data_IF_334669256155
#
_entry.id   IF_334669256155
#
_cell.length_a   1.000
_cell.length_b   1.000
_cell.length_c   1.000
_cell.angle_alpha   90.00
_cell.angle_beta   90.00
_cell.angle_gamma   90.00
#
_symmetry.space_group_name_H-M   'P 1'
#
loop_
_entity.id
_entity.type
_entity.pdbx_description
1 polymer ?
#
# COMPACT_ATOMS: atom_id res chain seq x y z
N UNK A 1 -6.38 0.68 17.70
CA UNK A 1 -5.94 1.65 17.53
C UNK A 1 -6.46 2.39 16.57
N UNK A 2 -6.59 3.79 16.49
CA UNK A 2 -7.27 4.59 15.47
C UNK A 2 -5.75 4.77 14.22
N UNK A 3 -6.09 4.62 13.05
CA UNK A 3 -5.08 4.54 11.77
C UNK A 3 -5.03 5.98 11.76
N UNK A 4 -5.54 7.08 11.47
CA UNK A 4 -5.61 8.07 11.30
C UNK A 4 -5.46 9.11 12.40
N UNK A 5 -4.82 9.80 12.79
CA UNK A 5 -4.71 10.30 14.15
C UNK A 5 -5.00 11.74 14.29
N UNK A 6 -4.97 12.50 12.56
CA UNK A 6 -5.05 13.85 12.99
C UNK A 6 -5.30 14.46 11.45
N UNK A 7 -6.14 15.26 10.80
CA UNK A 7 -6.29 16.10 10.27
C UNK A 7 -6.57 17.34 10.23
N UNK A 8 -5.23 18.18 10.29
CA UNK A 8 -5.20 19.68 9.91
C UNK A 8 -5.58 20.13 8.76
N UNK A 9 -6.56 20.73 8.97
CA UNK A 9 -7.21 21.74 7.21
C UNK A 9 -6.45 23.19 7.77
N UNK A 10 -5.81 23.16 7.13
CA UNK A 10 -5.59 24.82 6.64
C UNK A 10 -5.81 25.79 5.58
N UNK A 11 -6.52 25.53 4.70
CA UNK A 11 -7.79 26.13 3.72
C UNK A 11 -8.79 25.25 3.83
N UNK A 12 -9.87 26.02 3.57
CA UNK A 12 -10.55 25.76 2.83
C UNK A 12 -11.37 26.58 1.64
N UNK A 13 -11.90 26.29 1.10
CA UNK A 13 -13.21 26.74 -0.31
C UNK A 13 -14.36 26.48 0.02
N UNK A 14 -15.25 27.39 -0.78
CA UNK A 14 -16.52 26.65 -0.72
C UNK A 14 -17.27 27.03 -2.52
N UNK A 15 -18.37 26.57 -3.22
CA UNK A 15 -18.29 26.60 -4.50
C UNK A 15 -20.16 25.85 -4.57
N UNK A 16 -20.66 26.82 -5.01
CA UNK A 16 -21.92 25.99 -5.57
C UNK A 16 -21.94 25.55 -7.02
N UNK A 17 -22.67 24.27 -7.55
CA UNK A 17 -22.64 24.28 -8.56
C UNK A 17 -23.56 25.29 -9.65
N UNK A 18 -22.78 25.77 -10.86
CA UNK A 18 -23.91 26.56 -11.64
C UNK A 18 -25.24 26.21 -11.96
N UNK A 19 -26.78 27.14 -11.53
CA UNK A 19 -27.77 26.32 -11.66
C UNK A 19 -28.12 25.75 -13.29
N UNK A 20 -29.05 25.38 -13.56
CA UNK A 20 -29.32 25.14 -14.61
C UNK A 20 -29.88 26.15 -15.52
N UNK A 21 -30.26 26.86 -16.84
CA UNK A 21 -30.73 27.75 -17.41
C UNK A 21 -32.28 27.49 -17.31
N UNK A 22 -33.06 26.31 -17.35
CA UNK A 22 -34.15 25.96 -16.63
C UNK A 22 -34.27 25.68 -15.25
N UNK A 23 -35.03 26.09 -14.39
CA UNK A 23 -34.92 25.72 -12.98
C UNK A 23 -36.22 24.58 -12.56
N UNK A 24 -35.52 23.46 -12.39
CA UNK A 24 -36.60 23.01 -11.95
C UNK A 24 -37.36 22.89 -10.70
N UNK A 25 -38.33 22.29 -10.00
CA UNK A 25 -39.25 22.75 -8.82
C UNK A 25 -39.69 21.18 -8.51
N UNK A 26 -38.47 20.85 -7.03
CA UNK A 26 -38.07 21.23 -5.99
C UNK A 26 -36.44 21.33 -7.25
N UNK A 27 -36.13 22.19 -6.71
CA UNK A 27 -34.63 23.13 -7.37
C UNK A 27 -33.39 22.00 -6.55
N UNK A 28 -32.40 21.31 -7.61
CA UNK A 28 -31.57 20.38 -6.97
C UNK A 28 -30.18 21.60 -6.38
N UNK A 29 -29.46 21.68 -5.66
CA UNK A 29 -28.10 22.55 -5.26
C UNK A 29 -27.04 21.19 -4.93
N UNK A 30 -25.74 22.07 -5.88
CA UNK A 30 -24.85 20.78 -5.27
C UNK A 30 -23.63 22.09 -4.60
N UNK A 31 -23.25 22.32 -3.62
CA UNK A 31 -22.38 23.02 -2.48
C UNK A 31 -20.93 22.00 -3.14
N UNK A 32 -20.06 22.58 -3.09
CA UNK A 32 -18.52 21.58 -3.21
C UNK A 32 -17.48 22.50 -1.81
N UNK A 33 -17.21 21.72 -1.18
CA UNK A 33 -16.71 22.46 -0.18
C UNK A 33 -15.00 21.61 -0.48
N UNK A 34 -13.77 22.54 -0.75
CA UNK A 34 -12.35 21.87 -0.60
C UNK A 34 -11.72 22.02 0.33
N UNK A 35 -10.53 21.02 0.69
CA UNK A 35 -9.88 21.13 1.56
C UNK A 35 -8.37 20.86 1.12
N UNK A 36 -7.39 21.86 1.93
CA UNK A 36 -6.04 21.83 1.77
C UNK A 36 -5.41 21.21 3.68
N UNK A 37 -4.83 20.70 3.63
CA UNK A 37 -4.28 20.38 4.76
C UNK A 37 -3.14 19.07 4.98
N UNK A 38 -3.21 18.58 6.13
CA UNK A 38 -2.10 17.58 6.68
C UNK A 38 -2.65 16.80 7.36
N UNK A 39 -2.52 15.80 7.04
CA UNK A 39 -2.33 14.10 7.47
C UNK A 39 -1.59 13.44 8.06
N UNK A 40 -1.63 12.79 9.68
CA UNK A 40 -1.20 12.10 10.10
C UNK A 40 -1.64 10.94 10.75
N UNK A 41 -0.93 9.80 10.35
CA UNK A 41 -1.27 8.36 10.80
C UNK A 41 -0.49 7.64 11.86
N UNK A 42 -0.87 6.73 12.25
CA UNK A 42 -0.34 6.19 13.50
C UNK A 42 0.52 5.71 13.86
N UNK A 43 2.11 5.73 14.74
CA UNK A 43 2.61 4.98 14.57
C UNK A 43 2.09 3.48 15.14
N UNK A 44 2.51 2.38 14.69
CA UNK A 44 1.32 0.86 14.99
C UNK A 44 2.38 0.13 15.73
N UNK A 45 4.10 0.39 15.75
CA UNK A 45 4.39 -0.54 16.45
C UNK A 45 5.60 -1.20 15.80
N UNK A 46 5.82 -2.55 16.14
CA UNK A 46 6.57 -3.65 15.49
C UNK A 46 6.97 -3.76 14.00
N UNK A 47 6.16 -2.71 13.07
CA UNK A 47 6.13 -2.75 11.29
C UNK A 47 5.74 -1.20 11.19
N UNK A 48 5.81 -0.25 10.86
CA UNK A 48 5.61 0.84 10.15
C UNK A 48 5.26 1.12 8.27
N UNK A 49 4.16 0.80 8.49
CA UNK A 49 3.44 0.92 7.24
C UNK A 49 3.00 1.88 6.82
N UNK A 50 2.61 2.78 7.86
CA UNK A 50 1.79 3.88 7.28
C UNK A 50 2.56 4.77 7.36
N UNK A 51 3.74 5.28 7.90
CA UNK A 51 5.16 5.83 8.02
C UNK A 51 5.17 7.69 7.81
N UNK A 52 3.90 8.20 7.43
CA UNK A 52 3.53 9.71 7.65
C UNK A 52 2.83 9.94 8.68
N UNK A 53 3.35 10.72 9.99
CA UNK A 53 3.07 11.16 11.51
C UNK A 53 4.03 11.40 12.40
N UNK A 54 4.17 11.87 13.83
CA UNK A 54 4.56 11.98 14.44
C UNK A 54 5.80 10.61 14.81
N UNK A 55 6.68 11.13 14.76
CA UNK A 55 7.43 9.94 15.34
C UNK A 55 7.35 9.91 17.01
N UNK A 56 7.76 8.66 17.55
CA UNK A 56 7.70 8.33 19.13
C UNK A 56 8.47 9.81 19.61
N UNK A 57 9.92 9.75 19.10
CA UNK A 57 10.22 11.20 19.16
C UNK A 57 10.45 12.00 18.39
N UNK A 58 9.53 13.32 18.49
CA UNK A 58 9.45 13.98 17.32
C UNK A 58 10.74 15.22 17.09
N UNK A 59 11.13 15.22 15.76
CA UNK A 59 11.66 16.21 15.54
C UNK A 59 11.02 17.53 14.76
N UNK A 60 11.51 17.95 15.48
CA UNK A 60 10.47 19.59 15.07
C UNK A 60 10.64 20.26 14.39
N UNK A 61 11.64 20.35 13.79
CA UNK A 61 12.35 20.74 12.60
C UNK A 61 11.93 19.63 10.97
N UNK A 62 11.91 18.67 11.18
CA UNK A 62 11.02 18.09 10.16
C UNK A 62 9.58 17.95 10.10
N UNK A 63 8.92 18.03 8.74
CA UNK A 63 7.57 17.78 9.08
C UNK A 63 7.68 16.45 8.98
N UNK A 64 6.07 16.01 9.69
CA UNK A 64 5.85 15.12 10.20
C UNK A 64 4.37 14.59 9.61
N UNK A 65 3.97 15.00 8.67
CA UNK A 65 2.27 14.42 8.07
C UNK A 65 2.69 14.51 6.47
N UNK A 66 1.49 14.07 6.03
CA UNK A 66 1.39 13.93 4.51
C UNK A 66 0.37 15.42 4.52
N UNK A 67 0.97 15.52 3.43
CA UNK A 67 0.81 17.17 2.68
C UNK A 67 -0.40 16.80 1.84
N UNK A 68 -1.83 17.19 2.01
CA UNK A 68 -2.95 17.11 1.14
C UNK A 68 -3.17 18.16 0.55
N UNK A 69 -4.24 18.22 -0.74
CA UNK A 69 -4.79 19.40 -1.58
C UNK A 69 -6.07 18.81 -1.75
N UNK A 70 -7.34 19.80 -1.95
CA UNK A 70 -8.41 19.13 -2.77
C UNK A 70 -8.97 18.02 -2.37
N UNK A 71 -9.27 17.93 -1.06
CA UNK A 71 -9.79 16.61 -0.11
C UNK A 71 -11.23 17.39 -0.54
N UNK A 72 -12.24 16.78 -1.33
CA UNK A 72 -13.93 17.57 -1.20
C UNK A 72 -14.48 16.75 -0.65
N UNK A 73 -15.39 17.74 -0.12
CA UNK A 73 -17.10 17.27 0.45
C UNK A 73 -18.29 17.98 -0.42
N UNK A 74 -18.78 16.79 -0.91
CA UNK A 74 -20.70 17.49 -1.79
C UNK A 74 -21.20 17.81 -0.84
N UNK A 75 -22.01 18.68 -0.47
CA UNK A 75 -23.65 18.48 0.06
C UNK A 75 -24.36 18.67 -1.55
N UNK A 76 -25.54 18.02 -1.67
CA UNK A 76 -26.37 18.05 -1.89
C UNK A 76 -27.62 18.04 -1.38
N UNK A 77 -28.81 18.88 -2.07
CA UNK A 77 -30.03 19.42 -1.29
C UNK A 77 -31.11 19.39 -2.60
N UNK A 78 -32.09 19.45 -1.57
CA UNK A 78 -33.41 20.05 -2.62
C UNK A 78 -34.07 21.26 -1.67
N UNK A 79 -34.36 22.03 -2.26
CA UNK A 79 -35.22 23.49 -2.60
C UNK A 79 -36.54 23.40 -3.24
N UNK A 80 -37.64 24.12 -2.33
CA UNK A 80 -39.14 24.67 -3.12
C UNK A 80 -38.84 26.24 -3.46
N UNK A 81 -38.95 26.41 -4.51
CA UNK A 81 -38.85 27.69 -5.23
C UNK A 81 -39.68 28.79 -4.60
N UNK A 82 -41.15 28.14 -4.10
CA UNK A 82 -41.64 28.86 -3.26
C UNK A 82 -41.52 29.29 -2.04
N UNK A 83 -40.29 28.69 -1.31
CA UNK A 83 -39.78 28.48 0.26
C UNK A 83 -38.53 28.79 0.49
N UNK A 84 -37.59 29.42 -0.91
CA UNK A 84 -36.07 29.44 -0.99
C UNK A 84 -35.50 29.88 0.41
N UNK A 85 -36.27 30.78 0.76
CA UNK A 85 -35.88 31.39 2.11
C UNK A 85 -36.11 30.95 3.60
N UNK A 86 -36.80 29.92 3.28
CA UNK A 86 -37.31 28.77 4.57
C UNK A 86 -36.35 27.47 4.80
N UNK A 87 -35.43 27.80 5.36
CA UNK A 87 -34.45 26.12 5.74
C UNK A 87 -35.27 25.30 6.13
N UNK A 88 -36.58 25.51 6.71
CA UNK A 88 -37.56 24.33 7.27
C UNK A 88 -37.60 23.49 6.25
N UNK A 89 -37.55 23.81 4.83
CA UNK A 89 -37.97 23.50 3.59
C UNK A 89 -36.83 22.61 2.71
N UNK A 90 -35.99 22.57 3.50
CA UNK A 90 -34.27 21.85 2.31
C UNK A 90 -34.53 20.56 2.64
N UNK A 91 -35.01 19.44 1.95
CA UNK A 91 -35.25 18.05 1.63
C UNK A 91 -33.71 17.49 0.83
N UNK A 92 -33.72 16.28 1.25
CA UNK A 92 -32.46 15.35 0.09
C UNK A 92 -31.19 15.74 0.70
N UNK A 93 -31.05 16.28 1.85
CA UNK A 93 -29.65 16.87 2.43
C UNK A 93 -28.90 15.78 2.12
N UNK A 94 -27.69 15.57 1.60
CA UNK A 94 -26.69 14.18 1.15
C UNK A 94 -25.49 15.05 1.23
N UNK A 95 -24.73 14.37 2.12
CA UNK A 95 -23.01 14.31 1.83
C UNK A 95 -22.53 13.34 1.43
N UNK A 96 -21.24 14.23 0.59
CA UNK A 96 -20.53 13.20 0.23
C UNK A 96 -19.10 13.15 -0.24
N UNK A 97 -18.37 12.44 0.35
CA UNK A 97 -17.20 12.51 0.58
C UNK A 97 -15.99 11.62 -1.22
N UNK A 98 -15.44 12.71 -1.51
CA UNK A 98 -14.58 12.74 -2.68
C UNK A 98 -13.08 12.88 -2.88
N UNK A 99 -12.69 11.71 -2.71
CA UNK A 99 -11.30 11.36 -2.80
C UNK A 99 -10.10 11.59 -3.70
N UNK A 100 -11.15 11.00 -4.74
CA UNK A 100 -10.61 10.61 -6.20
C UNK A 100 -9.70 11.68 -6.88
N UNK A 101 -9.60 13.06 -6.30
CA UNK A 101 -9.57 14.47 -6.85
C UNK A 101 -8.51 15.26 -5.60
N UNK A 102 -8.01 14.43 -4.52
CA UNK A 102 -7.04 14.15 -3.91
C UNK A 102 -5.62 14.51 -4.51
N UNK A 103 -4.80 15.10 -4.29
CA UNK A 103 -3.20 15.49 -4.36
C UNK A 103 -2.25 15.89 -3.51
N UNK A 104 -1.19 15.53 -3.85
CA UNK A 104 -0.39 15.32 -2.20
C UNK A 104 0.84 15.96 -2.71
N UNK A 105 1.75 16.61 -1.88
CA UNK A 105 2.55 17.08 -1.79
C UNK A 105 4.12 16.72 -1.22
N UNK A 106 5.05 15.69 -1.48
CA UNK A 106 5.66 15.18 -1.10
C UNK A 106 6.41 15.94 -0.81
N UNK A 107 6.86 16.73 -1.25
CA UNK A 107 8.12 18.20 -0.56
C UNK A 107 8.11 19.02 0.28
N UNK A 108 6.51 19.01 0.63
CA UNK A 108 6.00 19.78 1.63
C UNK A 108 5.60 18.36 2.76
N UNK A 109 6.01 17.24 2.58
CA UNK A 109 4.98 16.10 3.41
C UNK A 109 6.61 15.45 3.97
N UNK A 110 6.61 14.61 5.04
CA UNK A 110 7.24 13.82 6.13
C UNK A 110 7.35 12.82 6.40
N UNK A 111 7.89 11.91 6.57
CA UNK A 111 7.77 10.61 7.19
C UNK A 111 8.43 10.04 8.30
N UNK A 112 8.43 8.82 9.10
CA UNK A 112 9.40 8.79 10.47
C UNK A 112 10.47 8.03 9.97
N UNK A 113 11.62 8.90 10.53
CA UNK A 113 12.82 8.08 10.37
C UNK A 113 12.70 6.50 10.67
N UNK A 114 13.49 5.53 9.63
CA UNK A 114 13.36 4.05 9.85
C UNK A 114 11.79 3.07 9.45
N UNK A 115 10.78 4.18 9.06
CA UNK A 115 9.46 3.70 8.52
C UNK A 115 9.74 3.20 7.23
N UNK A 116 8.51 2.07 6.70
CA UNK A 116 8.73 1.06 5.72
C UNK A 116 9.14 2.49 4.41
N UNK A 117 8.53 3.22 4.54
CA UNK A 117 8.25 4.52 3.49
C UNK A 117 9.63 4.81 3.24
N UNK A 118 10.73 5.37 4.05
CA UNK A 118 11.59 5.21 4.39
C UNK A 118 13.01 4.57 3.40
N UNK A 119 12.64 3.08 4.24
CA UNK A 119 13.41 2.27 4.36
C UNK A 119 13.35 1.24 2.76
N UNK A 120 12.37 1.58 2.41
CA UNK A 120 12.01 0.50 1.30
C UNK A 120 11.67 1.70 -0.39
N UNK A 121 12.33 0.98 -1.13
CA UNK A 121 12.21 2.27 -2.60
C UNK A 121 10.47 2.41 -3.03
N UNK A 122 9.75 2.47 -2.33
CA UNK A 122 8.22 2.91 -2.34
C UNK A 122 8.07 4.38 -2.95
N UNK A 123 6.89 4.62 -3.59
CA UNK A 123 6.74 6.43 -4.59
C UNK A 123 5.52 5.99 -3.90
N UNK A 124 4.99 7.19 -3.05
CA UNK A 124 3.45 7.35 -2.77
C UNK A 124 2.96 7.49 -3.73
N UNK A 125 1.58 6.65 -4.20
CA UNK A 125 0.97 6.68 -5.77
C UNK A 125 -0.44 7.79 -5.09
N UNK A 126 -1.44 6.60 -4.08
CA UNK A 126 -2.40 7.88 -3.94
C UNK A 126 -3.06 7.32 -3.09
N UNK A 127 -4.13 7.92 -2.08
CA UNK A 127 -5.30 7.59 -1.51
C UNK A 127 -6.14 7.26 -1.88
N UNK A 128 -6.53 6.07 -1.33
CA UNK A 128 -7.93 5.36 -1.59
C UNK A 128 -8.83 5.22 -0.86
N UNK A 129 -10.18 5.30 -1.28
CA UNK A 129 -11.35 5.47 -0.71
C UNK A 129 -12.53 4.50 -1.12
N UNK A 130 -13.02 3.50 -0.45
CA UNK A 130 -14.21 2.51 -1.09
C UNK A 130 -15.43 2.95 0.10
N UNK A 131 -16.32 3.00 -0.76
CA UNK A 131 -18.15 3.24 0.40
C UNK A 131 -18.58 2.32 -0.44
N UNK A 132 -18.99 1.81 0.23
CA UNK A 132 -20.42 0.57 -0.34
C UNK A 132 -20.04 0.16 -1.41
N UNK A 133 -19.10 -0.80 -1.42
CA UNK A 133 -18.59 -1.63 -2.58
C UNK A 133 -17.73 -2.70 -1.88
N UNK A 134 -18.44 -3.95 -0.62
CA UNK A 134 -17.69 -5.17 -0.49
C UNK A 134 -16.60 -6.00 -1.19
N UNK A 135 -17.27 -5.81 -2.80
CA UNK A 135 -16.13 -6.28 -4.00
C UNK A 135 -14.80 -5.51 -4.42
N UNK A 136 -14.63 -4.22 -3.81
CA UNK A 136 -13.44 -3.65 -4.66
C UNK A 136 -12.31 -4.03 -4.03
N UNK A 137 -12.06 -4.57 -2.93
CA UNK A 137 -10.88 -5.17 -2.61
C UNK A 137 -10.51 -6.63 -3.81
N UNK A 138 -11.39 -7.62 -3.73
CA UNK A 138 -10.63 -8.48 -4.40
C UNK A 138 -10.86 -8.20 -5.92
N UNK A 139 -11.82 -7.23 -6.64
CA UNK A 139 -11.46 -6.51 -7.85
C UNK A 139 -10.31 -6.06 -8.09
N UNK A 140 -9.74 -5.68 -7.08
CA UNK A 140 -8.36 -4.56 -6.76
C UNK A 140 -6.96 -5.39 -7.69
N UNK A 141 -6.66 -6.51 -7.36
CA UNK A 141 -5.63 -7.19 -8.02
C UNK A 141 -4.25 -6.71 -6.68
N UNK A 142 -5.28 -6.68 -5.52
CA UNK A 142 -4.43 -6.64 -4.33
C UNK A 142 -4.77 -8.52 -3.59
N UNK A 143 -3.27 -8.64 -3.46
CA UNK A 143 -2.97 -10.35 -2.85
C UNK A 143 -2.81 -10.04 -1.21
N UNK A 144 -3.15 -10.67 -0.20
CA UNK A 144 -2.75 -10.61 1.35
C UNK A 144 -1.26 -10.68 1.14
N UNK A 145 -1.01 -9.71 2.06
CA UNK A 145 0.40 -9.93 2.61
C UNK A 145 0.32 -9.97 4.21
N UNK A 146 1.18 -11.36 4.70
CA UNK A 146 1.18 -10.79 6.14
C UNK A 146 2.09 -10.28 6.96
N UNK A 147 1.85 -9.39 8.33
CA UNK A 147 2.79 -8.76 8.61
C UNK A 147 2.76 -9.00 9.99
N UNK A 148 3.79 -8.08 10.80
CA UNK A 148 3.60 -8.23 12.20
C UNK A 148 2.77 -7.51 13.20
N UNK A 149 1.67 -6.80 11.93
CA UNK A 149 0.57 -6.10 12.65
C UNK A 149 -0.93 -6.99 12.59
N UNK A 150 -1.49 -6.12 13.39
CA UNK A 150 -2.90 -7.14 12.92
C UNK A 150 -3.57 -6.85 12.13
N UNK A 151 -4.46 -7.79 11.41
CA UNK A 151 -4.46 -8.44 9.72
C UNK A 151 -6.12 -7.56 10.50
N UNK A 152 -6.31 -6.66 9.09
CA UNK A 152 -8.15 -6.42 9.26
C UNK A 152 -8.68 -6.48 7.78
N UNK A 153 -9.73 -6.84 8.10
CA UNK A 153 -10.85 -7.56 7.20
C UNK A 153 -11.69 -6.23 6.72
N UNK A 154 -11.45 -6.35 5.04
CA UNK A 154 -11.59 -4.80 4.95
C UNK A 154 -13.41 -5.43 4.28
N UNK A 155 -14.43 -4.64 4.69
CA UNK A 155 -15.36 -4.69 4.38
C UNK A 155 -15.82 -3.81 3.29
N UNK A 156 -17.06 -3.06 2.96
CA UNK A 156 -17.66 -2.15 2.05
C UNK A 156 -17.52 -0.80 1.96
N UNK A 157 -16.48 -0.44 3.99
CA UNK A 157 -16.03 0.59 3.48
C UNK A 157 -14.64 0.34 4.22
N UNK A 158 -14.06 1.71 3.44
CA UNK A 158 -12.26 1.42 3.74
C UNK A 158 -11.51 2.16 3.54
N UNK A 159 -10.59 2.92 3.95
CA UNK A 159 -9.31 3.70 2.85
C UNK A 159 -8.06 2.69 3.30
N UNK A 160 -7.03 3.56 2.35
CA UNK A 160 -5.84 3.06 2.29
C UNK A 160 -4.91 3.68 1.48
N UNK A 161 -3.62 3.75 1.79
CA UNK A 161 -2.58 4.29 1.05
C UNK A 161 -1.54 4.03 0.69
N UNK A 162 -1.87 3.89 -1.30
CA UNK A 162 -1.06 3.18 -2.07
C UNK A 162 0.15 3.71 -2.61
N UNK A 163 0.99 2.66 -2.46
CA UNK A 163 2.83 2.99 -3.42
C UNK A 163 2.87 2.06 -4.47
N UNK A 164 4.09 2.87 -5.24
CA UNK A 164 4.72 1.85 -6.10
C UNK A 164 5.54 1.29 -5.73
N UNK A 165 6.43 0.00 -5.71
CA UNK A 165 7.47 -0.55 -5.67
C UNK A 165 8.28 -0.68 -6.77
N UNK A 166 9.22 -0.11 -7.01
CA UNK A 166 9.84 -0.83 -8.01
C UNK A 166 11.02 -1.75 -7.80
N UNK A 167 10.86 -3.09 -8.28
CA UNK A 167 11.24 -4.00 -7.98
C UNK A 167 12.57 -4.08 -8.75
N UNK A 168 13.00 -2.94 -10.14
CA UNK A 168 13.92 -2.80 -10.75
C UNK A 168 13.67 -3.23 -11.92
N UNK A 169 14.60 -3.14 -12.54
CA UNK A 169 15.01 -4.07 -13.97
C UNK A 169 14.98 -5.85 -14.29
N UNK A 170 14.34 -6.94 -14.34
CA UNK A 170 14.20 -8.05 -14.58
C UNK A 170 15.12 -8.43 -15.98
N UNK A 171 16.11 -7.50 -15.81
CA UNK A 171 16.88 -7.81 -17.41
C UNK A 171 15.92 -7.60 -18.67
N UNK A 172 16.66 -8.97 -19.27
CA UNK A 172 15.22 -8.37 -20.76
C UNK A 172 13.94 -8.58 -20.51
N UNK A 173 13.19 -9.58 -19.35
CA UNK A 173 11.62 -9.84 -19.20
C UNK A 173 10.89 -8.62 -18.72
N UNK A 174 11.63 -7.37 -18.47
CA UNK A 174 11.15 -6.16 -17.95
C UNK A 174 10.59 -5.20 -18.89
N UNK A 175 11.51 -5.23 -20.19
CA UNK A 175 11.57 -4.10 -21.07
C UNK A 175 12.15 -2.99 -20.59
N UNK A 176 11.86 -1.85 -21.24
CA UNK A 176 12.39 -0.53 -21.07
C UNK A 176 11.80 0.02 -19.88
N UNK A 177 10.76 -0.50 -19.43
CA UNK A 177 9.86 0.17 -18.54
C UNK A 177 9.76 -0.25 -16.65
N UNK A 178 10.72 -1.18 -16.16
CA UNK A 178 11.32 -1.95 -15.40
C UNK A 178 9.78 -2.55 -14.64
N UNK A 179 10.29 -3.78 -13.30
CA UNK A 179 8.71 -3.76 -12.49
C UNK A 179 8.68 -3.48 -11.77
N UNK A 180 7.11 -2.91 -11.51
CA UNK A 180 6.39 -1.67 -10.78
C UNK A 180 5.76 -2.87 -9.80
N UNK A 181 5.55 -2.94 -8.70
CA UNK A 181 4.52 -3.69 -7.73
C UNK A 181 3.92 -2.57 -7.13
N UNK A 182 2.28 -2.73 -6.84
CA UNK A 182 1.61 -1.94 -5.99
C UNK A 182 1.80 -2.69 -4.60
N UNK A 183 2.13 -1.64 -3.62
CA UNK A 183 1.89 -1.58 -2.11
C UNK A 183 0.71 -0.89 -1.66
N UNK A 184 -0.62 -1.91 -1.20
CA UNK A 184 -1.86 -1.16 -0.51
C UNK A 184 -1.54 -1.36 1.27
N UNK A 185 -2.08 -0.50 2.42
CA UNK A 185 -1.82 -0.48 3.33
C UNK A 185 -3.84 0.23 3.90
N UNK A 186 -3.80 -0.28 4.10
CA UNK A 186 -5.82 -0.27 4.14
C UNK A 186 -6.40 -0.64 5.64
N UNK A 187 -7.28 0.34 6.16
CA UNK A 187 -8.18 0.01 7.19
C UNK A 187 -9.31 0.38 7.21
N UNK A 188 -10.46 -0.54 7.93
CA UNK A 188 -11.21 0.23 8.13
C UNK A 188 -11.74 1.00 8.81
N UNK A 189 -12.24 2.37 9.12
CA UNK A 189 -12.89 3.20 9.47
C UNK A 189 -13.17 2.25 11.50
N UNK A 190 -13.19 2.89 12.98
CA UNK A 190 -12.86 2.40 13.95
C UNK A 190 -12.54 1.20 14.47
N UNK A 191 -12.44 0.31 13.23
CA UNK A 191 -11.26 -1.24 13.97
C UNK A 191 -10.01 -0.93 13.63
N UNK A 192 -9.51 -2.24 14.44
CA UNK A 192 -7.91 -2.35 14.53
C UNK A 192 -7.83 -3.09 13.30
N UNK A 193 -6.29 -2.81 13.28
CA UNK A 193 -5.71 -3.56 12.30
C UNK A 193 -5.22 -2.95 11.13
N UNK A 194 -4.57 -3.36 10.04
CA UNK A 194 -3.95 -2.87 8.89
C UNK A 194 -4.13 -3.96 7.70
N UNK A 195 -4.94 -4.10 6.53
CA UNK A 195 -4.50 -5.01 5.57
C UNK A 195 -3.35 -4.61 4.79
N UNK A 196 -2.42 -5.31 4.56
CA UNK A 196 -1.45 -5.13 3.84
C UNK A 196 -1.50 -6.26 2.51
N UNK A 197 -1.43 -5.43 1.06
CA UNK A 197 -1.56 -5.98 -0.14
C UNK A 197 -0.90 -5.73 -1.29
N UNK A 198 -0.44 -6.48 -1.76
CA UNK A 198 0.79 -6.32 -2.84
C UNK A 198 -0.39 -6.66 -3.86
N UNK A 199 -0.02 -5.86 -5.24
CA UNK A 199 -0.29 -6.27 -6.27
C UNK A 199 1.22 -6.37 -7.32
N UNK A 200 1.23 -7.04 -8.19
CA UNK A 200 2.43 -7.33 -8.77
C UNK A 200 1.38 -7.38 -10.81
N UNK A 201 2.40 -6.71 -11.53
CA UNK A 201 1.82 -6.83 -12.63
C UNK A 201 1.57 -8.25 -13.11
N UNK A 202 -0.22 -8.48 -13.68
CA UNK A 202 -0.90 -9.99 -13.99
C UNK A 202 -1.50 -10.41 -12.60
N UNK A 203 -1.50 -9.47 -11.45
CA UNK A 203 -2.51 -10.36 -10.89
C UNK A 203 -3.84 -10.01 -10.72
N UNK A 204 -4.41 -10.96 -9.99
CA UNK A 204 -6.00 -10.92 -9.91
C UNK A 204 -6.11 -11.12 -8.59
N UNK A 205 -7.31 -9.94 -7.88
CA UNK A 205 -7.28 -9.95 -6.82
C UNK A 205 -7.99 -11.31 -6.11
N UNK A 206 -7.30 -11.21 -4.73
CA UNK A 206 -8.18 -12.49 -3.81
C UNK A 206 -7.04 -13.63 -4.14
N UNK A 207 -6.45 -13.80 -4.94
CA UNK A 207 -5.47 -15.56 -5.11
C UNK A 207 -4.01 -14.57 -5.06
N UNK A 208 -3.37 -15.82 -4.47
CA UNK A 208 -1.68 -15.32 -4.72
C UNK A 208 -0.89 -15.93 -5.91
N UNK A 209 -1.59 -15.41 -6.70
CA UNK A 209 -1.12 -15.70 -8.20
C UNK A 209 -1.07 -14.59 -9.53
N UNK A 210 -0.18 -14.61 -9.90
CA UNK A 210 -0.04 -13.75 -11.32
C UNK A 210 -0.10 -14.59 -12.65
N UNK A 211 -0.77 -14.08 -13.88
CA UNK A 211 -0.90 -14.66 -15.14
C UNK A 211 0.42 -13.76 -15.85
N UNK A 212 1.58 -14.10 -16.54
CA UNK A 212 2.12 -13.95 -17.65
C UNK A 212 2.13 -14.77 -18.88
N UNK A 213 1.15 -13.83 -19.74
CA UNK A 213 0.99 -13.83 -20.76
C UNK A 213 1.06 -15.23 -21.11
N UNK A 214 -0.62 -15.60 -21.67
CA UNK A 214 -0.71 -17.14 -22.36
C UNK A 214 -0.65 -17.53 -20.95
N UNK A 215 -0.96 -19.15 -20.99
CA UNK A 215 -1.47 -20.31 -20.09
C UNK A 215 0.00 -20.06 -18.67
N UNK A 216 0.63 -19.36 -19.24
CA UNK A 216 1.97 -18.76 -17.83
C UNK A 216 1.62 -18.85 -16.62
N UNK A 217 1.43 -19.26 -15.49
CA UNK A 217 0.64 -18.28 -13.74
C UNK A 217 1.89 -18.82 -13.09
N UNK A 218 2.39 -17.84 -12.29
CA UNK A 218 3.42 -17.29 -11.05
C UNK A 218 1.76 -17.55 -9.83
N UNK A 219 2.59 -18.90 -9.11
CA UNK A 219 1.49 -19.00 -7.88
C UNK A 219 2.39 -19.01 -6.22
N UNK A 220 2.28 -18.34 -5.44
CA UNK A 220 2.70 -17.89 -4.27
C UNK A 220 2.46 -18.22 -2.80
N UNK A 221 2.81 -19.35 -2.32
CA UNK A 221 2.01 -20.08 -1.00
C UNK A 221 1.85 -19.03 0.07
N UNK A 222 2.81 -18.24 0.61
CA UNK A 222 3.20 -16.88 1.37
C UNK A 222 3.68 -15.89 0.68
N UNK A 223 3.15 -14.48 0.70
CA UNK A 223 3.78 -13.31 0.83
C UNK A 223 3.66 -12.51 2.40
N UNK A 224 5.02 -12.21 2.49
CA UNK A 224 5.44 -11.36 4.25
C UNK A 224 6.10 -10.43 4.03
N UNK A 225 5.86 -9.23 4.71
CA UNK A 225 6.69 -8.13 5.36
C UNK A 225 6.99 -8.70 6.37
N UNK A 226 8.42 -8.36 6.71
CA UNK A 226 8.86 -8.41 8.02
C UNK A 226 9.82 -7.51 8.52
N UNK A 227 9.89 -6.68 10.05
CA UNK A 227 10.83 -5.55 10.21
C UNK A 227 11.90 -6.33 11.12
N UNK A 228 13.27 -5.55 10.75
CA UNK A 228 14.33 -6.65 11.97
C UNK A 228 15.01 -5.43 12.29
N UNK A 229 15.51 -5.78 13.88
CA UNK A 229 16.50 -4.73 14.21
C UNK A 229 17.76 -5.47 14.04
N UNK A 230 18.46 -4.11 13.00
CA UNK A 230 19.77 -4.36 12.63
C UNK A 230 20.66 -3.19 13.22
N UNK A 231 21.19 -2.96 14.81
CA UNK A 231 21.83 -2.07 15.30
C UNK A 231 23.29 -1.67 14.90
N UNK A 232 23.24 -0.16 14.21
CA UNK A 232 24.53 0.03 14.11
C UNK A 232 24.94 1.36 14.90
N UNK A 233 26.47 1.46 14.20
CA UNK A 233 27.19 2.51 15.38
C UNK A 233 26.62 3.89 15.17
N UNK A 234 26.30 4.57 16.50
CA UNK A 234 25.32 5.91 15.95
C UNK A 234 24.27 5.71 16.04
N UNK A 235 23.56 4.33 15.44
CA UNK A 235 21.73 4.12 15.32
C UNK A 235 21.92 2.92 15.82
N UNK A 236 21.37 2.72 17.97
CA UNK A 236 21.11 1.54 17.79
C UNK A 236 19.32 1.03 17.37
N UNK A 237 18.83 1.45 17.73
CA UNK A 237 17.09 1.54 16.80
C UNK A 237 17.18 0.95 15.40
N UNK A 238 18.11 1.25 14.87
CA UNK A 238 18.51 0.94 13.26
C UNK A 238 16.95 -0.36 12.71
N UNK A 239 16.73 -0.09 12.19
CA UNK A 239 15.61 -1.11 11.52
C UNK A 239 15.36 -1.34 9.87
N UNK A 240 15.68 -2.96 9.58
CA UNK A 240 15.69 -2.97 8.76
C UNK A 240 14.17 -3.64 8.31
N UNK A 241 13.58 -3.67 6.39
CA UNK A 241 12.68 -4.12 6.13
C UNK A 241 12.45 -5.22 5.23
N UNK A 242 12.19 -6.79 5.67
CA UNK A 242 12.05 -7.66 3.81
C UNK A 242 10.79 -7.57 3.64
N UNK A 243 10.71 -8.39 2.17
CA UNK A 243 9.07 -8.97 1.47
C UNK A 243 9.86 -10.35 1.30
N UNK A 244 8.65 -10.98 1.67
CA UNK A 244 9.11 -12.87 1.61
C UNK A 244 8.20 -13.20 0.67
N UNK A 245 8.86 -13.64 -0.79
CA UNK A 245 7.84 -14.46 -1.42
C UNK A 245 8.32 -15.80 -1.19
N UNK A 246 7.55 -16.87 -0.46
CA UNK A 246 7.89 -18.60 -0.54
C UNK A 246 6.56 -19.17 -0.98
N UNK A 247 7.54 -20.30 -1.70
CA UNK A 247 7.20 -21.29 -2.34
C UNK A 247 6.77 -21.34 -3.88
N UNK A 248 7.33 -20.33 -4.09
CA UNK A 248 7.04 -19.96 -5.81
C UNK A 248 6.93 -21.29 -6.70
N UNK A 249 5.61 -21.34 -7.23
CA UNK A 249 5.54 -22.06 -8.06
C UNK A 249 5.32 -21.45 -9.51
N UNK A 250 5.47 -21.90 -10.50
CA UNK A 250 5.25 -22.16 -11.95
C UNK A 250 4.55 -22.56 -12.55
N UNK A 251 3.06 -22.56 -13.10
CA UNK A 251 2.59 -23.50 -13.55
C UNK A 251 2.26 -22.84 -14.94
N UNK A 252 2.48 -23.77 -16.04
CA UNK A 252 2.12 -24.08 -17.70
C UNK A 252 1.46 -24.98 -17.85
N UNK A 253 -0.14 -24.63 -18.10
CA UNK A 253 -1.07 -25.18 -18.44
C UNK A 253 -0.88 -26.15 -17.09
N UNK A 254 -0.90 -27.53 -17.26
CA UNK A 254 -1.35 -28.98 -16.15
C UNK A 254 0.16 -28.84 -15.35
N UNK A 255 1.32 -28.78 -15.96
CA UNK A 255 2.30 -28.61 -15.80
C UNK A 255 3.10 -27.63 -14.12
N UNK A 256 3.97 -28.28 -12.89
CA UNK A 256 4.77 -27.29 -12.00
C UNK A 256 5.65 -27.35 -11.88
N UNK A 257 6.32 -26.16 -11.76
CA UNK A 257 7.66 -26.07 -11.58
C UNK A 257 8.20 -25.21 -10.50
N UNK A 258 8.80 -25.60 -10.05
CA UNK A 258 9.67 -27.04 -9.22
C UNK A 258 8.87 -27.93 -9.19
N UNK A 259 9.06 -29.13 -9.82
CA UNK A 259 8.06 -30.51 -9.05
C UNK A 259 8.43 -30.93 -7.61
N UNK A 260 9.26 -30.51 -7.36
CA UNK A 260 9.72 -30.77 -6.11
C UNK A 260 10.63 -29.37 -5.44
N UNK A 261 10.68 -29.71 -4.16
CA UNK A 261 11.63 -28.56 -3.41
C UNK A 261 11.01 -27.01 -3.29
N UNK A 262 11.51 -26.17 -2.85
CA UNK A 262 10.84 -24.87 -2.45
C UNK A 262 12.01 -23.66 -3.01
N UNK A 263 11.20 -22.91 -3.64
CA UNK A 263 11.50 -21.53 -4.03
C UNK A 263 11.27 -20.21 -3.15
N UNK A 264 12.16 -19.55 -2.52
CA UNK A 264 11.64 -18.76 -2.01
C UNK A 264 12.98 -17.08 -2.53
N UNK A 265 12.26 -15.84 -2.70
CA UNK A 265 12.20 -14.57 -3.20
C UNK A 265 12.25 -13.64 -1.80
N UNK A 266 13.50 -13.21 -1.45
CA UNK A 266 13.27 -12.05 -0.71
C UNK A 266 14.34 -10.36 -1.08
N UNK A 267 13.21 -9.76 -0.58
CA UNK A 267 13.78 -8.50 -1.14
C UNK A 267 13.93 -7.41 0.23
N UNK A 268 15.11 -6.60 -0.08
CA UNK A 268 15.69 -6.03 0.96
C UNK A 268 15.58 -4.79 1.20
N UNK A 269 14.80 -4.38 2.18
CA UNK A 269 15.21 -2.54 1.87
C UNK A 269 16.22 -2.22 2.19
N UNK A 270 16.83 -0.75 1.83
CA UNK A 270 18.16 -0.46 2.51
C UNK A 270 18.65 -0.32 3.58
N UNK A 271 19.48 -1.31 3.72
CA UNK A 271 19.95 -1.35 5.47
C UNK A 271 20.37 -0.19 5.64
N UNK A 272 20.66 1.11 5.30
CA UNK A 272 22.16 2.07 5.57
C UNK A 272 20.64 3.36 6.00
N UNK A 273 21.70 3.97 7.07
CA UNK A 273 21.15 5.40 7.99
C UNK A 273 20.65 6.36 6.69
N UNK A 274 20.16 7.17 7.41
CA UNK A 274 19.59 8.40 6.68
C UNK A 274 20.62 9.41 6.46
N UNK A 275 22.17 9.26 7.59
CA UNK A 275 23.40 10.16 7.34
C UNK A 275 24.35 9.44 6.39
N UNK A 276 23.94 8.06 6.33
CA UNK A 276 24.53 7.48 5.05
C UNK A 276 24.14 7.62 3.74
N UNK A 277 23.17 8.08 3.88
CA UNK A 277 21.86 7.82 2.42
C UNK A 277 20.79 9.60 2.63
N UNK A 278 21.49 10.38 2.47
CA UNK A 278 20.31 11.85 3.16
C UNK A 278 18.97 12.01 2.18
N UNK A 279 19.03 11.31 0.61
CA UNK A 279 18.29 11.06 -0.26
C UNK A 279 17.33 9.86 -0.34
N UNK A 280 16.30 9.57 -0.37
CA UNK A 280 15.19 8.74 -0.56
C UNK A 280 15.56 8.05 -1.98
N UNK A 281 15.30 8.87 -2.59
CA UNK A 281 15.64 8.50 -4.64
C UNK A 281 16.92 7.82 -4.57
N UNK A 282 17.76 7.80 -4.14
CA UNK A 282 19.12 7.12 -3.87
C UNK A 282 19.11 5.79 -2.79
N UNK A 283 17.91 5.58 -2.08
CA UNK A 283 17.55 4.44 -1.15
C UNK A 283 17.58 2.83 -2.71
N UNK A 284 18.11 1.53 -2.41
CA UNK A 284 18.41 0.53 -3.15
C UNK A 284 17.72 -0.78 -2.91
N UNK A 285 17.00 -1.14 -3.67
CA UNK A 285 16.52 -2.95 -3.41
C UNK A 285 17.66 -3.87 -3.73
N UNK A 286 17.88 -5.03 -2.50
CA UNK A 286 18.48 -5.46 -2.31
C UNK A 286 17.49 -7.31 -2.91
N UNK A 287 18.21 -7.84 -3.96
CA UNK A 287 17.34 -9.27 -4.28
C UNK A 287 18.12 -10.83 -3.68
N UNK A 288 17.42 -11.54 -2.81
CA UNK A 288 17.72 -12.81 -2.69
C UNK A 288 16.91 -13.79 -3.67
N UNK A 289 17.46 -14.85 -4.29
CA UNK A 289 16.42 -15.68 -4.54
C UNK A 289 17.35 -17.19 -4.55
N UNK A 290 16.65 -18.23 -3.95
CA UNK A 290 16.93 -19.47 -3.33
C UNK A 290 15.88 -20.75 -3.82
N UNK A 291 16.66 -21.89 -3.77
CA UNK A 291 16.00 -22.90 -3.74
C UNK A 291 16.93 -24.40 -3.65
N UNK A 292 15.92 -24.86 -2.83
CA UNK A 292 16.05 -25.98 -1.72
C UNK A 292 15.29 -27.14 -2.59
N UNK A 293 16.32 -28.36 -2.88
CA UNK A 293 15.31 -29.18 -3.22
C UNK A 293 15.35 -30.22 -2.46
N UNK A 294 13.81 -30.67 -2.30
CA UNK A 294 13.78 -32.10 -0.58
C UNK A 294 14.05 -33.46 -1.15
N UNK A 295 14.64 -33.47 -2.86
CA UNK A 295 15.57 -34.57 -2.82
C UNK A 295 16.49 -35.31 -1.62
N UNK A 296 16.52 -36.52 -1.05
CA UNK A 296 17.69 -36.80 -0.20
C UNK A 296 19.48 -36.48 -1.28
N UNK A 297 20.51 -36.23 -0.47
CA UNK A 297 21.41 -36.08 -1.43
C UNK A 297 22.28 -37.33 -2.02
N UNK A 298 22.33 -37.63 -3.00
CA UNK A 298 22.91 -38.91 -3.64
C UNK A 298 23.93 -38.94 -3.22
N UNK A 299 24.14 -39.86 -1.72
CA UNK A 299 24.69 -40.55 -0.99
C UNK A 299 25.72 -41.73 -2.27
N UNK A 300 26.86 -41.36 -2.97
CA UNK A 300 28.02 -42.64 -3.41
C UNK A 300 27.76 -43.42 -2.79
N UNK A 301 27.29 -44.55 -3.22
CA UNK A 301 27.76 -45.50 -2.63
C UNK A 301 28.92 -46.32 -2.58
N UNK A 302 29.82 -46.14 -1.88
CA UNK A 302 31.16 -46.43 -2.16
C UNK A 302 31.28 -47.51 -2.81
N UNK A 303 31.95 -48.23 -3.74
CA UNK A 303 32.26 -49.24 -4.10
C UNK A 303 33.33 -50.39 -3.77
N UNK A 304 32.45 -51.34 -3.17
CA UNK A 304 33.47 -52.63 -2.41
C UNK A 304 34.85 -52.28 -3.03
N UNK A 305 35.83 -52.84 -2.17
CA UNK A 305 37.35 -52.66 -2.78
C UNK A 305 36.90 -54.37 -3.22
N UNK A 306 38.03 -54.84 -4.21
CA UNK A 306 38.12 -55.82 -4.74
C UNK A 306 38.05 -57.00 -3.99
N UNK A 307 37.87 -58.32 -3.67
CA UNK A 307 38.80 -59.41 -3.06
C UNK A 307 39.45 -59.96 -3.64
N UNK A 308 40.81 -59.53 -3.11
CA UNK A 308 42.21 -60.33 -3.21
C UNK A 308 42.30 -62.06 -3.06
N UNK A 309 41.80 -62.53 -4.21
CA UNK A 309 42.53 -64.08 -4.16
C UNK A 309 43.85 -64.23 -4.10
#
# INVERSE_FOLDING_TARGET
GKVLQEVEIIKAQFATDPLPGTLPNPLPITGRFFFWGRMRFAYLGAFDALSFGAEPTPDPDKPDFLSMSNLQITMSFKVHKETATDRSKVTDKAFAFKSQQMAFDLNRSGWRSQSLYEKFPLKFKTFKTVIGDANALSASGYMPVNSPLPTAELGDIWYGIEYDLNLGSAGALAGSKGLVAGILVAWKPEAEGLYLGLKLPGSTGGKKEITIQGLLKIVFKSIRFESYSDPKPGVPDNTGYLLKLKNIVLKFMVVSFPPTGKTEIILFGDPRTADEVPLRKDKLLGWYASYVNDEPDFTPTSSNPPKKT
#
